data_IF_969041239746
#
_entry.id   IF_969041239746
#
_cell.length_a   1.000
_cell.length_b   1.000
_cell.length_c   1.000
_cell.angle_alpha   90.00
_cell.angle_beta   90.00
_cell.angle_gamma   90.00
#
_symmetry.space_group_name_H-M   'P 1'
#
loop_
_entity.id
_entity.type
_entity.pdbx_description
1 polymer ?
#
# COMPACT_ATOMS: atom_id res chain seq x y z
N UNK A 1 -4.64 5.51 -20.98
CA UNK A 1 -3.67 5.52 -19.55
C UNK A 1 -4.51 6.49 -18.94
N UNK A 2 -4.97 5.52 -17.57
CA UNK A 2 -5.46 6.44 -16.69
C UNK A 2 -4.83 7.73 -15.95
N UNK A 3 -3.55 7.54 -15.99
CA UNK A 3 -2.58 8.95 -16.05
C UNK A 3 -2.76 10.39 -16.31
N UNK A 4 -3.42 9.79 -17.74
CA UNK A 4 -3.91 10.96 -19.24
C UNK A 4 -5.14 11.82 -18.79
N UNK A 5 -5.69 10.94 -18.17
CA UNK A 5 -6.71 11.56 -17.66
C UNK A 5 -6.93 13.04 -16.54
N UNK A 6 -5.39 13.05 -16.21
CA UNK A 6 -5.26 14.16 -15.57
C UNK A 6 -4.47 15.40 -16.16
N UNK A 7 -4.52 15.46 -17.49
CA UNK A 7 -3.32 16.06 -17.92
C UNK A 7 -3.69 17.57 -17.78
N UNK A 8 -5.06 18.19 -18.03
CA UNK A 8 -5.49 19.34 -17.67
C UNK A 8 -5.44 19.63 -16.28
N UNK A 9 -5.42 18.92 -15.37
CA UNK A 9 -5.73 19.03 -13.82
C UNK A 9 -4.40 19.20 -13.30
N UNK A 10 -3.07 18.47 -14.20
CA UNK A 10 -1.76 18.39 -13.90
C UNK A 10 -1.13 20.08 -12.87
N UNK A 11 -1.04 20.40 -13.20
CA UNK A 11 -0.91 21.92 -12.27
C UNK A 11 -1.54 22.25 -10.82
N UNK A 12 -2.58 21.60 -10.77
CA UNK A 12 -3.19 21.71 -9.52
C UNK A 12 -3.14 20.62 -9.28
N UNK A 13 -2.64 19.47 -9.38
CA UNK A 13 -2.69 18.00 -8.68
C UNK A 13 -1.21 17.51 -8.63
N UNK A 14 -0.12 18.00 -8.98
CA UNK A 14 1.20 17.81 -9.24
C UNK A 14 1.84 17.69 -7.72
N UNK A 15 2.61 16.93 -7.09
CA UNK A 15 3.79 17.04 -6.33
C UNK A 15 3.95 18.65 -5.45
N UNK A 16 4.02 19.13 -4.64
CA UNK A 16 4.53 20.38 -4.46
C UNK A 16 5.70 20.15 -3.03
N UNK A 17 5.98 19.33 -2.79
CA UNK A 17 6.76 19.22 -1.77
C UNK A 17 7.46 17.84 -1.57
N UNK A 18 8.65 17.16 -0.49
CA UNK A 18 8.98 16.54 -0.53
C UNK A 18 8.14 14.82 0.26
N UNK A 19 7.23 14.25 -0.83
CA UNK A 19 6.10 13.65 -1.00
C UNK A 19 6.59 12.19 -1.41
N UNK A 20 6.78 11.26 -0.95
CA UNK A 20 6.80 9.71 -1.30
C UNK A 20 5.61 9.30 -1.20
N UNK A 21 5.51 8.27 -2.23
CA UNK A 21 4.65 7.15 -2.71
C UNK A 21 5.50 5.76 -2.38
N UNK A 22 4.98 5.42 -1.63
CA UNK A 22 5.46 3.68 -1.22
C UNK A 22 4.70 2.92 -1.65
N UNK A 23 5.38 2.28 -3.34
CA UNK A 23 4.68 0.93 -3.69
C UNK A 23 5.27 -0.56 -3.20
N UNK A 24 3.96 -1.20 -3.25
CA UNK A 24 4.09 -2.34 -2.57
C UNK A 24 4.32 -3.30 -3.30
N UNK A 25 5.49 -3.94 -3.36
CA UNK A 25 6.30 -5.24 -4.64
C UNK A 25 6.10 -6.06 -3.26
N UNK A 26 6.38 -6.08 -1.99
CA UNK A 26 5.58 -7.54 -1.56
C UNK A 26 4.20 -7.40 -1.41
N UNK A 27 3.45 -7.04 -1.42
CA UNK A 27 1.93 -7.30 -1.28
C UNK A 27 1.90 -8.01 -3.14
N UNK A 28 2.43 -6.78 -3.84
CA UNK A 28 2.09 -7.49 -5.63
C UNK A 28 2.65 -8.94 -5.71
N UNK A 29 4.10 -9.05 -4.98
CA UNK A 29 4.42 -10.50 -5.07
C UNK A 29 3.71 -11.56 -4.07
N UNK A 30 2.92 -10.90 -3.34
CA UNK A 30 1.77 -12.12 -2.50
C UNK A 30 0.75 -12.61 -3.64
N UNK A 31 0.52 -11.77 -4.67
CA UNK A 31 -1.05 -11.96 -4.74
C UNK A 31 -0.61 -12.42 -6.35
N UNK A 32 0.92 -12.69 -6.85
CA UNK A 32 0.96 -13.97 -7.52
C UNK A 32 0.34 -15.44 -7.17
N UNK A 33 0.42 -15.87 -8.93
CA UNK A 33 -0.07 -17.57 -8.60
C UNK A 33 0.54 -18.02 -7.74
N UNK A 34 0.05 -19.24 -6.58
CA UNK A 34 0.79 -19.75 -5.65
C UNK A 34 1.33 -18.76 -4.82
N UNK A 35 1.00 -17.57 -4.16
CA UNK A 35 1.30 -16.78 -3.43
C UNK A 35 0.80 -17.05 -2.30
N UNK A 36 1.20 -15.96 -1.27
CA UNK A 36 0.97 -15.65 0.00
C UNK A 36 -1.09 -15.77 0.03
N UNK A 37 -1.27 -14.50 -0.66
CA UNK A 37 -2.84 -14.53 -0.96
C UNK A 37 -3.64 -15.90 -1.47
N UNK A 38 -2.85 -16.90 -2.07
CA UNK A 38 -3.72 -18.17 -1.99
C UNK A 38 -3.90 -19.18 -1.08
N UNK A 39 -2.94 -18.48 -0.09
CA UNK A 39 -3.70 -19.17 1.28
C UNK A 39 -4.54 -18.42 1.83
N UNK A 40 -4.57 -17.39 2.08
CA UNK A 40 -5.96 -16.75 2.51
C UNK A 40 -7.10 -16.86 1.78
N UNK A 41 -6.74 -17.51 0.48
CA UNK A 41 -8.05 -17.44 0.03
C UNK A 41 -8.35 -18.98 0.01
N UNK A 42 -7.73 -19.84 0.56
CA UNK A 42 -8.25 -21.05 0.62
C UNK A 42 -7.80 -22.12 -0.43
N UNK A 43 -7.13 -21.62 -1.87
CA UNK A 43 -6.85 -22.16 -2.71
C UNK A 43 -5.41 -22.91 -2.62
N UNK A 44 -4.51 -22.73 -1.16
CA UNK A 44 -3.56 -23.10 -1.36
C UNK A 44 -2.98 -23.47 0.01
N UNK A 45 -2.71 -24.87 1.03
CA UNK A 45 -2.55 -24.77 2.10
C UNK A 45 -0.97 -23.89 2.74
N UNK A 46 -0.15 -24.48 1.70
CA UNK A 46 1.09 -24.14 1.76
C UNK A 46 1.81 -23.22 1.19
N UNK A 47 1.12 -22.34 0.44
CA UNK A 47 1.29 -21.08 -0.15
C UNK A 47 1.98 -19.90 1.04
N UNK A 48 2.72 -20.18 1.76
CA UNK A 48 3.18 -19.25 2.77
C UNK A 48 4.27 -18.46 2.04
N UNK A 49 4.85 -18.52 1.05
CA UNK A 49 6.12 -18.05 0.60
C UNK A 49 6.21 -17.55 -0.92
N UNK A 50 6.70 -16.95 -1.19
CA UNK A 50 6.76 -16.42 -3.02
C UNK A 50 7.96 -15.30 -3.44
N UNK A 51 8.06 -15.89 -4.66
CA UNK A 51 9.56 -14.96 -5.14
C UNK A 51 9.14 -13.76 -5.16
N UNK A 52 9.64 -12.85 -4.71
CA UNK A 52 9.81 -11.32 -5.15
C UNK A 52 9.79 -10.96 -6.38
N UNK A 53 9.03 -9.92 -6.98
CA UNK A 53 8.41 -9.73 -8.32
C UNK A 53 10.17 -8.36 -8.53
N UNK A 54 10.87 -8.19 -9.31
CA UNK A 54 11.81 -7.53 -9.86
C UNK A 54 10.80 -6.09 -10.99
N UNK A 55 9.94 -6.54 -11.22
CA UNK A 55 8.97 -5.16 -12.12
C UNK A 55 7.78 -4.71 -11.12
N UNK A 56 7.87 -3.29 -11.42
CA UNK A 56 6.47 -3.17 -11.11
C UNK A 56 5.33 -3.13 -11.68
N UNK A 57 4.49 -3.89 -11.11
CA UNK A 57 3.02 -4.32 -12.24
C UNK A 57 1.89 -3.23 -12.00
N UNK A 58 1.10 -3.22 -12.41
CA UNK A 58 0.09 -2.26 -12.71
C UNK A 58 -1.43 -2.62 -12.71
N UNK A 59 -1.26 -4.02 -11.65
CA UNK A 59 -2.30 -4.67 -11.08
C UNK A 59 -3.28 -4.25 -10.16
N UNK A 60 -4.23 -4.46 -10.49
CA UNK A 60 -5.63 -4.13 -9.17
C UNK A 60 -5.08 -3.93 -7.89
N UNK A 61 -4.29 -5.44 -7.36
CA UNK A 61 -4.07 -5.52 -6.26
C UNK A 61 -2.56 -5.04 -5.80
N UNK A 62 -1.76 -4.16 -6.08
CA UNK A 62 -0.42 -3.74 -6.58
C UNK A 62 -1.05 -1.84 -6.56
N UNK A 63 -2.01 -1.80 -6.28
CA UNK A 63 -2.73 -0.35 -6.92
C UNK A 63 -2.04 0.56 -8.10
N UNK A 64 -2.28 -0.47 -9.07
CA UNK A 64 -1.31 -0.17 -10.40
C UNK A 64 -2.10 1.07 -10.73
N UNK A 65 -3.60 1.73 -10.42
CA UNK A 65 -3.50 3.20 -11.51
C UNK A 65 -3.33 3.98 -10.73
N UNK A 66 -3.24 3.70 -9.08
CA UNK A 66 -3.10 4.82 -8.06
C UNK A 66 -1.31 4.81 -8.52
N UNK A 67 -0.47 4.15 -8.50
CA UNK A 67 1.32 4.46 -8.86
C UNK A 67 1.58 4.85 -10.10
N UNK A 68 0.77 4.75 -11.00
CA UNK A 68 0.76 5.49 -12.22
C UNK A 68 0.61 6.73 -12.20
N UNK A 69 -1.01 7.14 -11.72
CA UNK A 69 -1.19 8.81 -11.74
C UNK A 69 -0.49 9.32 -10.16
N UNK A 70 -0.26 8.77 -9.60
CA UNK A 70 0.95 10.41 -8.64
C UNK A 70 2.18 9.77 -9.53
N UNK A 71 2.80 9.29 -9.77
CA UNK A 71 3.73 8.87 -10.57
C UNK A 71 4.14 10.16 -11.46
N UNK A 72 2.83 10.01 -11.92
CA UNK A 72 2.52 10.85 -13.26
C UNK A 72 2.69 12.18 -13.03
N UNK A 73 1.51 12.38 -11.96
CA UNK A 73 1.66 13.78 -11.54
C UNK A 73 3.15 13.83 -10.21
N UNK A 74 4.12 13.39 -10.73
CA UNK A 74 5.38 14.32 -9.94
C UNK A 74 5.64 13.60 -8.82
N UNK A 75 4.79 13.06 -7.82
CA UNK A 75 5.35 12.31 -6.91
C UNK A 75 6.24 11.51 -6.55
N UNK A 76 7.76 11.47 -5.71
CA UNK A 76 8.60 10.37 -5.70
C UNK A 76 8.30 8.99 -5.13
N UNK A 77 8.80 8.00 -6.09
CA UNK A 77 8.16 6.86 -6.25
C UNK A 77 9.31 5.66 -5.42
N UNK A 78 9.29 5.24 -3.91
CA UNK A 78 9.67 4.36 -3.29
C UNK A 78 9.15 3.06 -2.88
N UNK A 79 9.87 1.77 -2.74
CA UNK A 79 8.79 0.91 -2.55
C UNK A 79 9.65 0.29 -1.44
N UNK A 80 8.71 -0.97 -0.89
CA UNK A 80 8.56 -0.97 0.81
C UNK A 80 9.72 -2.13 0.54
N UNK A 81 10.62 -2.64 -0.73
CA UNK A 81 12.23 -3.00 -0.32
C UNK A 81 12.65 -2.03 0.08
N UNK A 82 13.24 -0.56 -0.31
CA UNK A 82 13.72 0.31 0.37
C UNK A 82 14.11 0.56 1.31
N UNK A 83 12.42 0.74 1.46
CA UNK A 83 12.07 0.53 3.28
C UNK A 83 12.73 -0.18 4.18
N UNK A 84 12.44 -1.66 3.65
CA UNK A 84 13.09 -2.71 4.37
C UNK A 84 14.34 -2.63 4.70
N UNK A 85 15.12 -2.45 3.48
CA UNK A 85 16.72 -2.40 3.81
C UNK A 85 17.11 -1.25 4.19
N UNK A 86 15.98 -0.04 4.79
CA UNK A 86 16.74 1.29 4.98
C UNK A 86 15.58 1.97 5.17
N UNK A 87 14.97 1.45 6.85
CA UNK A 87 13.66 2.10 7.42
C UNK A 87 13.82 3.63 7.12
N UNK A 88 14.98 4.47 7.59
CA UNK A 88 15.84 6.01 8.10
C UNK A 88 15.49 6.50 6.19
N UNK A 89 14.91 6.52 5.37
CA UNK A 89 14.99 6.76 3.55
C UNK A 89 13.36 7.23 4.07
N UNK A 90 12.50 6.97 5.00
CA UNK A 90 11.37 8.01 5.64
C UNK A 90 11.39 9.23 6.00
N UNK A 91 12.69 9.45 6.66
CA UNK A 91 12.89 10.53 7.21
C UNK A 91 13.19 11.56 6.08
N UNK A 92 13.59 11.47 4.95
CA UNK A 92 13.73 12.24 3.65
C UNK A 92 12.57 13.43 3.60
N UNK A 93 11.36 12.50 3.80
CA UNK A 93 9.83 13.23 3.17
C UNK A 93 9.12 13.62 4.44
N UNK A 94 8.55 14.67 3.90
CA UNK A 94 7.68 15.58 4.96
C UNK A 94 6.49 14.85 4.96
N UNK A 95 6.02 14.11 3.81
CA UNK A 95 4.88 13.30 3.77
C UNK A 95 4.71 11.87 2.98
N UNK A 96 3.97 10.62 3.91
CA UNK A 96 4.34 9.22 2.84
C UNK A 96 2.73 9.10 2.51
N UNK A 97 2.56 8.87 1.26
CA UNK A 97 1.33 8.13 0.77
C UNK A 97 1.59 6.38 0.42
N UNK A 98 0.73 6.27 1.47
CA UNK A 98 1.37 3.89 1.32
C UNK A 98 0.16 4.04 0.27
N UNK A 99 0.43 3.12 -0.57
CA UNK A 99 -0.70 2.58 -1.41
C UNK A 99 -1.22 1.22 -1.17
N UNK A 100 -1.34 -0.45 -1.65
CA UNK A 100 -1.68 -1.47 -0.84
C UNK A 100 -1.01 -2.22 -0.39
N UNK A 101 0.21 -1.54 0.50
CA UNK A 101 1.15 -1.83 1.50
C UNK A 101 0.36 -2.79 2.45
N UNK A 102 -0.24 -4.20 1.92
CA UNK A 102 -0.89 -5.13 3.32
C UNK A 102 -0.02 -6.29 3.83
N UNK A 103 1.30 -7.01 2.72
CA UNK A 103 2.22 -7.37 3.02
C UNK A 103 3.14 -6.45 3.88
N UNK A 104 4.10 -6.59 4.98
CA UNK A 104 4.68 -5.83 4.70
C UNK A 104 6.03 -6.20 6.25
N UNK A 105 7.25 -6.28 6.44
CA UNK A 105 7.84 -6.41 7.15
C UNK A 105 7.77 -5.49 8.54
N UNK A 106 8.11 -5.93 9.55
CA UNK A 106 8.13 -5.52 10.79
C UNK A 106 9.15 -4.39 10.69
N UNK A 107 9.97 -4.06 10.18
CA UNK A 107 10.87 -2.87 10.64
C UNK A 107 10.04 -1.98 9.25
N UNK A 108 9.53 -2.26 8.45
CA UNK A 108 8.57 -1.41 7.33
C UNK A 108 7.69 -0.99 8.15
N UNK A 109 6.97 -2.00 9.04
CA UNK A 109 5.89 -1.45 9.45
C UNK A 109 5.81 -0.29 10.67
N UNK A 110 7.26 -0.37 11.63
CA UNK A 110 7.32 0.25 12.89
C UNK A 110 8.22 1.49 11.57
N UNK A 111 8.63 1.73 10.85
CA UNK A 111 9.15 2.71 10.05
C UNK A 111 7.83 3.95 9.80
N UNK A 112 6.88 2.76 8.89
CA UNK A 112 5.94 3.44 8.49
C UNK A 112 4.77 4.27 9.69
N UNK A 113 4.43 3.84 10.81
CA UNK A 113 3.66 4.16 11.76
C UNK A 113 4.29 4.92 12.74
N UNK A 114 5.76 5.08 12.83
CA UNK A 114 6.41 6.19 13.34
C UNK A 114 6.70 7.33 12.26
N UNK A 115 6.48 7.53 11.18
CA UNK A 115 6.49 8.74 10.48
C UNK A 115 5.42 9.38 10.66
N UNK A 116 5.89 10.88 11.07
CA UNK A 116 4.98 11.77 11.24
C UNK A 116 3.41 12.47 10.54
N UNK A 117 3.72 11.89 9.56
CA UNK A 117 2.67 11.98 8.36
C UNK A 117 2.52 11.15 7.53
N UNK A 118 1.37 10.06 7.77
CA UNK A 118 1.03 9.43 6.30
C UNK A 118 -0.44 9.22 5.93
N UNK A 119 -0.63 9.08 4.95
CA UNK A 119 -1.86 8.71 4.22
C UNK A 119 -1.77 7.24 3.74
N UNK A 120 -2.62 6.85 4.19
CA UNK A 120 -2.85 5.12 4.01
C UNK A 120 -4.24 5.15 3.09
N UNK A 121 -4.02 5.60 1.61
CA UNK A 121 -4.34 5.86 0.30
C UNK A 121 -5.59 4.26 0.34
N UNK A 122 -4.84 3.34 0.45
CA UNK A 122 -5.53 1.66 0.67
C UNK A 122 -6.03 1.30 1.94
N UNK A 123 -7.05 0.44 2.11
CA UNK A 123 -7.58 -0.05 2.80
C UNK A 123 -6.50 -1.63 2.72
N UNK A 124 -7.09 -2.71 4.00
CA UNK A 124 -6.19 -3.40 4.51
C UNK A 124 -4.10 -3.40 4.05
N UNK A 125 -3.98 -2.38 4.75
CA UNK A 125 -2.90 -1.62 4.74
C UNK A 125 -2.16 -2.25 6.31
N UNK A 126 -1.05 -2.46 6.23
CA UNK A 126 -0.01 -3.19 7.09
C UNK A 126 -1.06 -4.60 7.98
N UNK A 127 -1.32 -4.94 7.36
CA UNK A 127 -2.32 -6.47 7.49
C UNK A 127 -1.32 -7.61 8.07
N UNK A 128 -0.38 -8.08 7.05
CA UNK A 128 0.47 -9.14 7.38
C UNK A 128 1.75 -8.83 7.40
N UNK A 129 2.20 -9.56 8.44
CA UNK A 129 3.87 -9.52 8.90
C UNK A 129 4.48 -10.43 7.89
N UNK A 130 5.43 -10.26 7.04
CA UNK A 130 6.29 -10.84 6.42
C UNK A 130 7.81 -10.92 6.66
N UNK A 131 8.69 -12.10 6.63
CA UNK A 131 10.02 -12.11 6.45
C UNK A 131 11.09 -11.84 4.80
N UNK A 132 11.95 -11.75 4.57
CA UNK A 132 12.28 -11.58 3.49
C UNK A 132 13.61 -11.97 3.91
N UNK A 133 13.50 -13.14 2.40
CA UNK A 133 15.32 -13.31 2.33
C UNK A 133 15.51 -13.07 0.90
N UNK A 134 16.36 -11.53 1.02
CA UNK A 134 16.86 -11.15 0.00
C UNK A 134 18.10 -12.50 -1.02
N UNK A 135 19.12 -12.69 -0.40
CA UNK A 135 19.55 -14.21 -0.84
C UNK A 135 19.10 -15.08 -1.64
N UNK A 136 17.61 -15.43 -1.31
CA UNK A 136 16.80 -16.44 -2.10
C UNK A 136 15.57 -15.71 -3.07
N UNK A 137 16.15 -14.38 -2.64
CA UNK A 137 14.64 -13.30 -3.60
C UNK A 137 13.58 -13.83 -3.12
N UNK A 138 13.06 -14.16 -2.34
CA UNK A 138 11.64 -14.69 -1.44
C UNK A 138 11.00 -14.04 -0.42
N UNK A 139 9.66 -13.94 0.31
CA UNK A 139 9.20 -13.33 0.95
C UNK A 139 8.50 -14.54 1.83
N UNK A 140 8.14 -14.72 2.94
CA UNK A 140 7.64 -15.68 3.88
C UNK A 140 6.48 -15.25 4.91
N UNK A 141 5.32 -15.60 4.62
CA UNK A 141 4.48 -14.80 5.65
C UNK A 141 4.75 -15.32 7.25
N UNK A 142 4.84 -14.54 8.34
CA UNK A 142 5.05 -14.81 9.41
C UNK A 142 3.49 -14.66 10.75
N UNK A 143 3.10 -13.88 10.59
CA UNK A 143 1.55 -13.71 10.75
C UNK A 143 0.88 -12.58 10.09
N UNK A 144 -0.44 -12.90 9.95
CA UNK A 144 -1.39 -12.22 9.34
C UNK A 144 -2.55 -12.88 10.08
N UNK A 145 -3.62 -12.69 9.40
CA UNK A 145 -5.25 -13.06 9.46
C UNK A 145 -5.10 -14.61 9.69
N UNK A 146 -5.82 -14.89 10.84
CA UNK A 146 -5.54 -16.81 11.24
C UNK A 146 -4.23 -17.71 10.45
N UNK A 147 -3.18 -16.71 10.84
CA UNK A 147 -1.78 -17.34 10.73
C UNK A 147 -0.80 -16.77 11.66
N UNK A 148 -0.16 -17.55 12.43
CA UNK A 148 -0.02 -19.13 12.41
C UNK A 148 -1.13 -19.42 13.31
N UNK A 149 -2.17 -19.19 13.75
CA UNK A 149 -3.47 -19.58 14.69
C UNK A 149 -4.38 -18.87 14.83
N UNK A 150 -5.52 -19.44 14.54
CA UNK A 150 -6.70 -19.06 14.57
C UNK A 150 -6.80 -17.30 15.25
N UNK A 151 -7.86 -16.84 14.86
CA UNK A 151 -8.09 -15.68 15.42
C UNK A 151 -7.26 -14.33 15.91
N UNK A 152 -6.07 -14.42 14.88
CA UNK A 152 -5.89 -13.12 14.55
C UNK A 152 -6.36 -12.42 13.71
N UNK A 153 -5.95 -11.63 13.50
CA UNK A 153 -7.00 -10.28 12.94
C UNK A 153 -5.83 -9.40 11.93
N UNK A 154 -5.18 -9.43 12.36
CA UNK A 154 -3.92 -8.59 11.71
C UNK A 154 -2.35 -9.04 12.33
N UNK A 155 -1.42 -8.95 11.30
CA UNK A 155 0.02 -9.87 11.82
C UNK A 155 0.46 -8.80 13.23
N UNK A 156 0.02 -7.57 13.00
CA UNK A 156 1.16 -6.45 13.90
C UNK A 156 -0.04 -6.11 15.29
N UNK A 157 -1.27 -6.63 15.10
CA UNK A 157 -2.15 -5.96 16.38
C UNK A 157 -2.55 -4.38 15.90
N UNK A 158 -2.73 -3.88 14.92
CA UNK A 158 -2.49 -2.53 14.68
C UNK A 158 -3.71 -1.96 14.76
N UNK A 159 -3.53 -0.56 15.41
CA UNK A 159 -4.76 -0.34 16.38
C UNK A 159 -6.24 0.37 15.29
N UNK A 160 -5.02 1.18 14.24
CA UNK A 160 -6.02 2.16 13.24
C UNK A 160 -6.33 0.90 11.79
N UNK A 161 -6.09 -0.15 12.37
CA UNK A 161 -6.52 -1.49 10.86
C UNK A 161 -8.05 -1.04 10.39
N UNK A 162 -7.51 -0.57 9.63
CA UNK A 162 -8.70 -0.50 8.00
C UNK A 162 -9.31 -0.74 7.26
N UNK A 163 -8.51 -2.41 7.11
CA UNK A 163 -9.45 -3.89 6.86
C UNK A 163 -11.09 -3.77 6.67
N UNK A 164 -11.80 -3.57 7.56
CA UNK A 164 -12.97 -3.18 7.16
C UNK A 164 -13.25 -2.83 6.21
N UNK A 165 -12.70 -1.65 5.29
CA UNK A 165 -12.96 -0.70 4.45
C UNK A 165 -11.84 -1.40 2.69
N UNK A 166 -11.87 -2.50 2.96
CA UNK A 166 -11.10 -3.12 2.01
C UNK A 166 -12.04 -3.59 1.12
N UNK A 167 -13.41 -4.01 1.05
CA UNK A 167 -14.70 -4.70 -0.15
C UNK A 167 -15.36 -3.26 -0.47
N UNK A 168 -14.70 -2.37 -0.25
CA UNK A 168 -15.44 -1.02 -0.45
C UNK A 168 -14.76 -0.36 -2.23
N UNK A 169 -15.20 -1.08 -3.65
CA UNK A 169 -14.21 -1.11 -4.31
C UNK A 169 -14.80 -0.10 -5.03
N UNK A 170 -15.99 0.27 -5.02
CA UNK A 170 -16.33 1.60 -5.59
C UNK A 170 -15.76 3.10 -5.52
N UNK A 171 -15.71 2.99 -4.17
CA UNK A 171 -15.22 3.94 -3.64
C UNK A 171 -16.05 5.33 -3.55
N UNK A 172 -16.69 5.36 -3.60
CA UNK A 172 -17.97 6.66 -4.77
C UNK A 172 -18.30 7.79 -3.24
N UNK A 173 -18.29 7.18 -1.44
CA UNK A 173 -18.68 8.03 -0.63
C UNK A 173 -16.92 8.45 0.54
N UNK A 174 -16.29 8.45 -0.80
CA UNK A 174 -14.99 8.22 -0.07
C UNK A 174 -14.44 9.20 0.77
N UNK A 175 -14.28 9.37 1.80
CA UNK A 175 -13.45 10.14 3.13
C UNK A 175 -12.24 9.51 4.00
N UNK A 176 -11.46 11.04 4.02
CA UNK A 176 -10.46 10.39 5.19
C UNK A 176 -10.64 10.52 6.28
N UNK A 177 -10.41 9.61 7.13
CA UNK A 177 -10.56 9.71 8.65
C UNK A 177 -8.93 9.17 8.89
N UNK A 178 -8.88 10.00 11.10
CA UNK A 178 -7.71 10.40 10.98
C UNK A 178 -6.93 9.05 12.14
N UNK A 179 -6.14 8.88 11.60
CA UNK A 179 -5.09 7.41 12.14
C UNK A 179 -4.17 8.27 13.12
N UNK A 180 -3.24 7.42 13.84
CA UNK A 180 -2.42 8.28 14.95
C UNK A 180 -1.54 8.96 14.31
N UNK A 181 -0.83 8.52 13.11
CA UNK A 181 0.23 9.24 12.52
C UNK A 181 -0.13 9.90 11.31
N UNK A 182 -1.93 9.96 11.05
CA UNK A 182 -1.90 10.81 9.68
C UNK A 182 -3.67 10.71 9.06
N UNK A 183 -3.62 10.18 7.90
CA UNK A 183 -5.04 10.24 7.64
C UNK A 183 -5.16 8.53 6.58
N UNK A 184 -6.83 7.94 6.84
CA UNK A 184 -6.57 7.01 6.32
C UNK A 184 -7.70 7.04 5.56
N UNK A 185 -7.67 6.36 4.19
CA UNK A 185 -9.03 6.33 3.53
C UNK A 185 -10.29 5.19 3.51
N UNK A 186 -11.42 5.58 3.29
CA UNK A 186 -12.15 4.58 4.02
C UNK A 186 -12.70 3.30 2.77
N UNK A 187 -12.09 3.45 1.98
CA UNK A 187 -12.89 2.30 0.55
C UNK A 187 -11.18 2.77 -0.48
N UNK A 188 -11.41 1.55 -1.07
CA UNK A 188 -10.31 0.81 -2.31
C UNK A 188 -10.62 1.85 -3.47
N UNK A 189 -9.80 2.88 -3.63
CA UNK A 189 -9.87 3.84 -4.71
C UNK A 189 -9.46 3.25 -6.37
N UNK A 190 -8.98 1.81 -6.37
CA UNK A 190 -8.32 1.77 -7.42
C UNK A 190 -9.56 2.20 -8.84
N UNK A 191 -10.89 2.10 -9.11
CA UNK A 191 -11.78 1.94 -9.76
C UNK A 191 -12.10 3.60 -9.73
N UNK A 192 -12.20 4.10 -8.89
CA UNK A 192 -12.32 5.28 -8.75
C UNK A 192 -11.70 6.23 -9.69
N UNK A 193 -10.27 6.00 -8.85
CA UNK A 193 -9.13 7.21 -9.37
C UNK A 193 -8.59 7.27 -10.80
N UNK A 194 -8.96 6.28 -11.43
CA UNK A 194 -8.79 6.62 -13.35
C UNK A 194 -10.05 7.98 -13.87
N UNK A 195 -10.96 7.79 -13.29
CA UNK A 195 -11.94 8.62 -13.90
C UNK A 195 -12.91 9.45 -13.22
N UNK A 196 -12.83 9.82 -11.80
CA UNK A 196 -13.54 10.21 -10.42
C UNK A 196 -12.77 10.58 -9.73
N UNK A 197 -10.97 10.59 -9.80
CA UNK A 197 -10.40 11.24 -8.70
C UNK A 197 -9.79 12.57 -8.45
N UNK A 198 -9.94 13.47 -9.36
CA UNK A 198 -9.41 15.10 -9.12
C UNK A 198 -9.82 15.10 -7.44
N UNK A 199 -11.28 15.03 -7.77
CA UNK A 199 -11.15 15.90 -6.03
C UNK A 199 -10.67 14.87 -4.57
N UNK A 200 -10.34 13.64 -5.02
CA UNK A 200 -9.61 12.76 -3.82
C UNK A 200 -7.93 13.14 -4.17
N UNK A 201 -7.52 13.26 -5.11
CA UNK A 201 -6.16 13.70 -5.17
C UNK A 201 -5.81 15.14 -4.52
N UNK A 202 -6.77 15.93 -4.83
CA UNK A 202 -6.81 17.32 -4.30
C UNK A 202 -6.33 17.45 -2.45
N UNK A 203 -7.65 16.40 -2.44
CA UNK A 203 -7.54 16.20 -1.11
C UNK A 203 -6.16 15.59 -0.16
N UNK A 204 -5.50 14.85 -1.11
CA UNK A 204 -4.27 13.36 -0.94
C UNK A 204 -3.11 14.51 -0.84
N UNK A 205 -3.04 15.57 -1.58
CA UNK A 205 -2.07 16.77 -1.86
C UNK A 205 -2.14 18.39 -0.39
N UNK A 206 -3.41 17.82 -0.19
CA UNK A 206 -3.50 18.96 0.65
C UNK A 206 -3.90 18.43 2.40
N UNK A 207 -3.60 17.06 2.48
CA UNK A 207 -3.47 16.52 3.93
C UNK A 207 -2.10 16.33 3.96
#
# INVERSE_FOLDING_TARGET
MPELDYYDDYDSLRSDGNVAVVYPIFTQSAYNWKGIHDYYAGYCDSCTSVTISNVYEKSYSASGNGFRILEFLGYQVIDDIDIDKNPQILEKYDKIILLHNEFVTKKEYEAIIHHPKVIYLYPNSLNSEITVDYSKNMITLVRGPDYPQKGIKNGFDWQDDNTPYFNDWNCLDWKFYKAQNGYMLNCYPETTLPNNGSDLLKTIKNL
#
